data_IF_231589021995
#
_entry.id   IF_231589021995
#
_cell.length_a   1.000
_cell.length_b   1.000
_cell.length_c   1.000
_cell.angle_alpha   90.00
_cell.angle_beta   90.00
_cell.angle_gamma   90.00
#
_symmetry.space_group_name_H-M   'P 1'
#
loop_
_entity.id
_entity.type
_entity.pdbx_description
1 polymer ?
#
# COMPACT_ATOMS: atom_id res chain seq x y z
N UNK A 1 10.37 1.61 8.32
CA UNK A 1 11.32 2.71 8.27
C UNK A 1 12.03 3.12 6.94
N UNK A 2 12.92 2.44 6.42
CA UNK A 2 13.76 3.19 5.03
C UNK A 2 13.07 2.63 3.91
N UNK A 3 13.02 0.96 3.95
CA UNK A 3 12.52 0.73 2.59
C UNK A 3 10.69 1.22 2.03
N UNK A 4 10.05 1.69 2.64
CA UNK A 4 8.66 2.59 2.81
C UNK A 4 8.52 4.16 2.92
N UNK A 5 9.05 4.22 3.76
CA UNK A 5 8.85 5.87 4.22
C UNK A 5 10.17 6.96 3.65
N UNK A 6 11.36 6.28 3.10
CA UNK A 6 12.59 6.91 2.93
C UNK A 6 12.12 7.12 1.22
N UNK A 7 11.97 5.80 0.50
CA UNK A 7 11.49 5.71 -0.91
C UNK A 7 10.05 6.68 -0.89
N UNK A 8 9.19 6.43 -0.44
CA UNK A 8 7.62 7.21 -0.82
C UNK A 8 8.64 9.28 -0.60
N UNK A 9 8.92 9.41 0.23
CA UNK A 9 9.74 10.53 -0.04
C UNK A 9 10.48 11.18 -0.52
N UNK A 10 11.48 10.14 -1.18
CA UNK A 10 12.36 10.60 -2.15
C UNK A 10 11.19 10.57 -3.55
N UNK A 11 10.30 9.63 -3.56
CA UNK A 11 9.18 9.41 -4.56
C UNK A 11 8.87 11.14 -4.95
N UNK A 12 8.43 11.60 -3.47
CA UNK A 12 7.83 13.06 -3.68
C UNK A 12 8.77 13.52 -4.37
N UNK A 13 10.05 13.31 -3.36
CA UNK A 13 11.18 14.80 -3.95
C UNK A 13 11.16 14.74 -5.60
N UNK A 14 11.09 13.57 -6.57
CA UNK A 14 10.92 13.60 -7.96
C UNK A 14 9.83 13.66 -8.47
N UNK A 15 8.71 13.43 -7.43
CA UNK A 15 7.34 14.09 -8.66
C UNK A 15 7.72 15.40 -8.59
N UNK A 16 7.85 16.03 -7.43
CA UNK A 16 8.16 17.97 -7.33
C UNK A 16 9.03 18.43 -7.98
N UNK A 17 10.44 17.30 -8.27
CA UNK A 17 11.56 18.22 -9.15
C UNK A 17 11.59 18.24 -10.20
N UNK A 18 10.95 16.66 -11.17
CA UNK A 18 11.20 16.12 -12.21
C UNK A 18 9.43 16.22 -12.75
N UNK A 19 8.69 15.07 -12.31
CA UNK A 19 7.52 15.00 -13.13
C UNK A 19 6.68 16.24 -13.17
N UNK A 20 6.50 17.14 -12.08
CA UNK A 20 5.82 18.44 -11.87
C UNK A 20 6.09 19.24 -13.03
N UNK A 21 7.57 19.89 -12.80
CA UNK A 21 8.23 20.59 -14.02
C UNK A 21 7.63 20.17 -15.05
N UNK A 22 8.23 18.52 -15.62
CA UNK A 22 8.44 18.20 -17.24
C UNK A 22 6.49 18.02 -17.51
N UNK A 23 5.98 17.94 -17.12
CA UNK A 23 4.52 18.42 -17.13
C UNK A 23 3.97 19.63 -17.79
N UNK A 24 4.84 20.47 -17.21
CA UNK A 24 4.43 21.88 -17.07
C UNK A 24 5.48 22.41 -18.43
N UNK A 25 6.25 21.58 -19.42
CA UNK A 25 6.81 21.97 -20.39
C UNK A 25 8.45 22.55 -20.17
N UNK A 26 8.80 22.07 -18.82
CA UNK A 26 10.44 22.70 -18.47
C UNK A 26 10.98 21.46 -18.61
N UNK A 27 12.48 21.80 -18.46
CA UNK A 27 13.12 20.28 -18.50
C UNK A 27 14.12 20.54 -17.38
N UNK A 28 14.06 19.80 -16.43
CA UNK A 28 15.39 19.58 -14.91
C UNK A 28 15.51 18.30 -15.38
N UNK A 29 17.07 18.30 -15.40
CA UNK A 29 17.61 16.78 -15.35
C UNK A 29 18.89 16.96 -14.70
N UNK A 30 19.78 15.97 -14.49
CA UNK A 30 21.17 16.00 -13.61
C UNK A 30 21.86 16.88 -13.77
N UNK A 31 21.40 17.67 -15.04
CA UNK A 31 22.42 18.30 -15.12
C UNK A 31 22.21 20.25 -14.95
N UNK A 32 20.78 20.25 -14.18
CA UNK A 32 20.53 21.72 -13.91
C UNK A 32 19.38 21.49 -12.32
N UNK A 33 19.25 20.03 -12.19
CA UNK A 33 18.40 19.97 -11.33
C UNK A 33 18.92 20.66 -9.88
N UNK A 34 20.05 20.98 -9.53
CA UNK A 34 20.36 21.70 -8.37
C UNK A 34 20.10 23.39 -8.84
N UNK A 35 19.89 24.04 -9.99
CA UNK A 35 19.60 25.58 -10.05
C UNK A 35 18.37 25.53 -10.41
N UNK A 36 17.54 24.72 -10.66
CA UNK A 36 15.83 24.85 -10.31
C UNK A 36 15.17 24.68 -9.63
N UNK A 37 14.46 25.79 -8.91
CA UNK A 37 13.87 25.44 -7.73
C UNK A 37 12.19 24.99 -7.61
N UNK A 38 11.75 23.70 -7.28
CA UNK A 38 10.76 23.47 -7.73
C UNK A 38 9.06 24.00 -7.56
N UNK A 39 9.28 25.04 -6.71
CA UNK A 39 8.48 25.87 -6.23
C UNK A 39 9.36 27.78 -6.17
N UNK A 40 8.42 28.73 -6.78
CA UNK A 40 9.24 30.00 -7.05
C UNK A 40 9.62 30.64 -5.37
N UNK A 41 8.56 30.17 -4.34
CA UNK A 41 9.31 30.93 -3.24
C UNK A 41 10.43 29.74 -2.47
N UNK A 42 10.61 28.86 -3.20
CA UNK A 42 11.60 27.49 -2.75
C UNK A 42 11.49 27.36 -1.18
N UNK A 43 12.34 26.97 -0.35
CA UNK A 43 12.36 26.14 0.99
C UNK A 43 11.92 27.12 2.07
N UNK A 44 11.82 28.56 1.43
CA UNK A 44 11.48 29.84 2.81
C UNK A 44 9.63 28.85 3.48
N UNK A 45 8.51 29.14 2.63
CA UNK A 45 7.35 28.81 3.29
C UNK A 45 7.64 27.08 4.62
N UNK A 46 8.29 26.16 4.14
CA UNK A 46 8.77 25.42 4.78
C UNK A 46 9.54 25.39 6.15
N UNK A 47 10.02 26.20 6.25
CA UNK A 47 10.74 26.74 7.52
C UNK A 47 10.24 27.83 8.14
N UNK A 48 9.20 28.55 7.72
CA UNK A 48 8.13 29.58 8.67
C UNK A 48 7.04 29.01 8.39
N UNK A 49 6.57 27.73 8.83
CA UNK A 49 5.39 27.05 8.89
C UNK A 49 3.90 27.40 7.97
N UNK A 50 4.50 27.77 6.76
CA UNK A 50 3.35 28.49 5.52
C UNK A 50 3.12 27.63 4.68
N UNK A 51 2.94 26.38 5.03
CA UNK A 51 2.58 25.14 3.56
C UNK A 51 2.07 25.61 2.97
N UNK A 52 0.81 26.31 3.54
CA UNK A 52 0.01 26.15 2.69
C UNK A 52 0.02 26.99 0.96
N UNK A 53 1.17 27.70 0.98
CA UNK A 53 1.62 28.37 0.21
C UNK A 53 2.30 27.67 -0.78
N UNK A 54 2.80 26.05 -0.57
CA UNK A 54 3.06 25.40 -1.57
C UNK A 54 1.66 24.60 -2.51
N UNK A 55 0.43 24.92 -2.17
CA UNK A 55 -0.70 24.27 -2.91
C UNK A 55 -1.08 25.75 -3.26
N UNK A 56 -0.82 26.65 -3.54
CA UNK A 56 -1.47 27.86 -4.60
C UNK A 56 -1.03 28.12 -5.55
N UNK A 57 -2.26 28.09 -6.41
CA UNK A 57 -1.98 28.23 -7.98
C UNK A 57 -2.06 26.76 -8.46
N UNK A 58 -2.60 25.84 -8.09
CA UNK A 58 -2.55 24.65 -9.10
C UNK A 58 -2.89 24.95 -10.69
N UNK A 59 -2.18 24.01 -11.44
CA UNK A 59 -2.67 23.69 -12.49
C UNK A 59 -4.48 24.13 -13.13
N UNK A 60 -4.54 24.73 -14.79
CA UNK A 60 -5.98 25.17 -14.91
C UNK A 60 -6.85 23.43 -14.99
N UNK A 61 -8.01 24.23 -15.17
CA UNK A 61 -9.32 23.17 -15.49
C UNK A 61 -8.67 23.07 -17.20
N UNK A 62 -8.27 24.26 -18.14
CA UNK A 62 -7.37 23.80 -19.47
C UNK A 62 -6.15 23.89 -19.65
N UNK A 63 -5.21 23.60 -18.65
CA UNK A 63 -3.97 23.13 -18.82
C UNK A 63 -3.68 22.25 -19.47
N UNK A 64 -2.69 22.64 -20.66
CA UNK A 64 -2.02 21.47 -21.80
C UNK A 64 -1.02 20.87 -21.20
N UNK A 65 -1.19 19.72 -21.00
CA UNK A 65 -0.16 18.43 -20.35
C UNK A 65 1.44 18.62 -21.31
N UNK A 66 2.39 18.58 -20.65
CA UNK A 66 4.05 18.66 -21.43
C UNK A 66 4.33 20.04 -21.64
N UNK A 67 2.83 21.31 -20.96
CA UNK A 67 3.35 22.75 -21.79
C UNK A 67 3.11 23.47 -20.61
N UNK A 68 3.74 24.96 -20.86
CA UNK A 68 3.05 25.83 -19.72
C UNK A 68 2.20 26.60 -19.83
N UNK A 69 1.10 25.90 -21.20
CA UNK A 69 -0.03 26.65 -21.20
C UNK A 69 -1.20 26.08 -20.30
N UNK A 70 -1.46 27.69 -19.51
CA UNK A 70 -2.47 26.91 -18.23
C UNK A 70 -1.77 26.27 -16.82
N UNK A 71 -0.54 26.65 -16.89
CA UNK A 71 0.32 25.89 -16.03
C UNK A 71 0.32 26.80 -15.05
N UNK A 72 -0.03 26.43 -13.14
CA UNK A 72 -0.02 26.59 -12.19
C UNK A 72 1.41 26.79 -11.82
N UNK A 73 1.55 27.00 -10.60
CA UNK A 73 2.75 26.81 -9.59
C UNK A 73 3.03 25.94 -8.60
N UNK A 74 2.13 25.32 -7.82
CA UNK A 74 1.66 24.56 -6.69
C UNK A 74 2.81 23.52 -7.31
N UNK A 75 3.46 22.58 -6.18
CA UNK A 75 4.07 21.30 -5.74
C UNK A 75 2.82 20.33 -5.12
N UNK A 76 1.95 20.65 -4.20
CA UNK A 76 0.76 19.86 -3.17
C UNK A 76 -0.15 20.59 -3.59
N UNK A 77 -1.14 19.34 -3.90
CA UNK A 77 -2.46 19.65 -3.75
C UNK A 77 -3.07 18.46 -3.21
N UNK A 78 -4.95 19.22 -2.93
CA UNK A 78 -5.54 17.58 -2.69
C UNK A 78 -7.05 18.31 -3.60
N UNK A 79 -6.94 18.32 -4.72
CA UNK A 79 -7.89 18.73 -6.09
C UNK A 79 -9.20 17.81 -5.88
N UNK A 80 -8.40 16.66 -5.92
CA UNK A 80 -9.60 15.14 -6.36
C UNK A 80 -9.63 15.06 -7.72
N UNK A 81 -10.20 14.30 -8.24
CA UNK A 81 -10.54 13.73 -9.37
C UNK A 81 -9.37 13.63 -10.58
N UNK A 82 -9.96 14.19 -11.56
CA UNK A 82 -8.79 13.67 -12.85
C UNK A 82 -8.85 15.18 -13.31
N UNK A 83 -7.44 15.12 -14.31
CA UNK A 83 -6.98 16.21 -15.24
C UNK A 83 -7.63 16.31 -16.33
N UNK A 84 -8.44 17.29 -16.55
CA UNK A 84 -9.56 17.66 -18.04
C UNK A 84 -9.16 16.47 -19.11
N UNK A 85 -7.75 17.15 -19.58
CA UNK A 85 -7.23 16.42 -20.68
C UNK A 85 -6.76 14.96 -20.24
N UNK A 86 -5.50 14.71 -19.46
CA UNK A 86 -5.70 13.42 -19.30
C UNK A 86 -5.97 12.33 -19.49
N UNK A 87 -7.27 12.89 -18.74
CA UNK A 87 -8.34 11.56 -17.59
C UNK A 87 -7.34 11.04 -16.86
N UNK A 88 -6.27 11.77 -15.86
CA UNK A 88 -5.84 11.02 -15.20
C UNK A 88 -5.49 11.77 -13.32
N UNK A 89 -4.91 10.78 -12.51
CA UNK A 89 -4.66 11.68 -11.40
C UNK A 89 -4.10 12.71 -11.81
N UNK A 90 -4.01 14.11 -10.97
CA UNK A 90 -3.03 14.72 -10.65
C UNK A 90 -1.70 15.23 -10.37
N UNK A 91 -0.60 15.07 -10.87
CA UNK A 91 0.49 14.75 -10.34
C UNK A 91 1.25 15.24 -9.07
N UNK A 92 0.37 16.70 -8.66
CA UNK A 92 0.67 17.23 -7.42
C UNK A 92 -0.37 17.02 -6.09
N UNK A 93 -1.44 16.19 -6.39
CA UNK A 93 -2.49 15.33 -5.37
C UNK A 93 -1.39 13.91 -5.42
N UNK A 94 -0.62 13.45 -6.51
CA UNK A 94 0.27 12.16 -6.50
C UNK A 94 1.55 12.45 -5.30
N UNK A 95 1.90 13.56 -6.03
CA UNK A 95 2.83 14.08 -5.04
C UNK A 95 2.53 14.21 -3.60
N UNK A 96 1.52 14.72 -3.60
CA UNK A 96 1.11 14.88 -1.92
C UNK A 96 0.59 13.36 -1.15
N UNK A 97 0.23 12.79 -1.72
CA UNK A 97 -0.17 11.67 -1.23
C UNK A 97 1.37 10.47 -1.09
N UNK A 98 2.43 11.13 -1.55
CA UNK A 98 3.24 9.97 -1.50
C UNK A 98 4.18 11.01 -0.19
N UNK A 99 4.28 12.28 -0.10
CA UNK A 99 4.87 12.85 1.73
C UNK A 99 3.95 12.16 2.72
N UNK A 100 2.29 12.72 2.47
CA UNK A 100 1.58 11.92 3.39
C UNK A 100 2.00 10.75 4.17
N UNK A 101 2.34 9.76 3.28
CA UNK A 101 2.72 8.15 3.42
C UNK A 101 3.76 8.17 3.93
N UNK A 102 4.65 8.88 3.44
CA UNK A 102 5.93 8.90 3.87
C UNK A 102 6.28 9.09 5.16
N UNK A 103 5.80 10.17 5.63
CA UNK A 103 5.68 10.48 7.26
C UNK A 103 5.11 9.57 7.91
N UNK A 104 3.93 8.77 7.62
CA UNK A 104 2.89 7.91 8.13
C UNK A 104 4.28 6.66 8.29
N UNK A 105 5.07 6.24 7.10
CA UNK A 105 5.67 5.13 7.32
C UNK A 105 7.08 5.22 8.46
N UNK A 106 6.98 6.46 8.01
CA UNK A 106 8.57 6.87 8.86
C UNK A 106 8.24 6.63 10.30
N UNK A 107 6.94 7.45 11.03
CA UNK A 107 6.24 7.36 12.52
C UNK A 107 6.14 6.05 12.42
N UNK A 108 5.54 4.90 11.47
CA UNK A 108 5.46 3.74 12.35
C UNK A 108 6.74 2.47 12.17
N UNK A 109 7.70 3.32 11.33
CA UNK A 109 9.02 2.55 11.41
C UNK A 109 9.52 2.82 12.92
N UNK A 110 9.06 3.58 13.52
CA UNK A 110 9.90 3.54 15.24
C UNK A 110 9.11 2.76 15.88
N UNK A 111 7.89 2.18 16.06
CA UNK A 111 7.44 1.48 17.11
C UNK A 111 7.75 0.76 17.82
N UNK A 112 8.77 -0.16 16.73
CA UNK A 112 9.11 -1.74 17.58
C UNK A 112 10.53 -1.30 18.18
N UNK A 113 10.82 -2.07 19.04
CA UNK A 113 11.91 -2.46 20.34
C UNK A 113 12.85 -2.49 19.47
N UNK A 114 14.01 -1.89 19.57
CA UNK A 114 15.51 -1.86 18.48
C UNK A 114 16.36 -2.16 20.11
N UNK A 115 17.89 -2.47 19.53
CA UNK A 115 18.72 -1.94 20.48
C UNK A 115 18.81 -0.95 21.33
N UNK A 116 18.39 0.04 21.06
CA UNK A 116 17.88 1.59 21.94
C UNK A 116 17.08 1.29 22.78
N UNK A 117 17.02 0.09 22.74
CA UNK A 117 15.79 -0.07 24.45
C UNK A 117 14.61 0.45 24.41
N UNK A 118 14.11 1.42 23.76
CA UNK A 118 12.55 2.03 23.56
C UNK A 118 12.10 1.40 22.28
N UNK A 119 10.76 1.09 22.88
CA UNK A 119 9.78 0.63 21.46
C UNK A 119 9.18 -0.73 22.09
N UNK A 120 7.85 -0.96 21.27
CA UNK A 120 7.27 -2.36 21.80
C UNK A 120 7.84 -4.14 21.15
N UNK A 121 7.95 -4.59 22.08
CA UNK A 121 7.81 -6.28 21.71
C UNK A 121 6.68 -6.95 20.96
N UNK A 122 7.14 -7.12 19.78
CA UNK A 122 6.07 -8.11 19.48
C UNK A 122 5.24 -9.30 20.49
N UNK A 123 6.28 -9.90 20.53
CA UNK A 123 5.34 -11.22 21.22
C UNK A 123 5.05 -10.44 22.57
N UNK A 124 5.81 -9.72 23.46
CA UNK A 124 4.78 -8.99 24.43
C UNK A 124 3.11 -8.66 24.00
N UNK A 125 3.26 -7.86 22.79
CA UNK A 125 1.75 -7.64 22.34
C UNK A 125 1.08 -8.57 21.68
N UNK A 126 1.88 -9.51 21.84
CA UNK A 126 0.67 -10.86 21.07
C UNK A 126 0.17 -11.70 22.39
N UNK A 127 1.27 -11.95 23.34
CA UNK A 127 0.85 -12.52 24.71
C UNK A 127 0.05 -11.73 25.75
N UNK A 128 0.11 -10.47 25.70
CA UNK A 128 -0.42 -9.95 26.43
C UNK A 128 -2.18 -9.75 26.07
N UNK A 129 -2.62 -9.92 24.03
CA UNK A 129 -3.74 -9.55 24.01
C UNK A 129 -4.32 -10.83 23.64
N UNK A 130 -5.09 -10.41 24.81
CA UNK A 130 -5.66 -11.85 25.38
C UNK A 130 -7.37 -11.29 25.35
N UNK A 131 -8.68 -11.80 24.88
CA UNK A 131 -10.18 -11.21 24.30
C UNK A 131 -10.75 -11.24 25.72
N UNK A 132 -11.52 -9.94 26.39
CA UNK A 132 -12.16 -10.20 27.98
C UNK A 132 -13.14 -11.38 27.85
N UNK A 133 -13.82 -11.77 26.78
CA UNK A 133 -14.41 -12.92 26.92
C UNK A 133 -14.21 -14.59 27.05
N UNK A 134 -12.55 -14.68 27.22
CA UNK A 134 -12.54 -16.10 27.22
C UNK A 134 -12.92 -16.61 25.87
N UNK A 135 -14.06 -16.42 24.92
CA UNK A 135 -14.00 -17.54 23.85
C UNK A 135 -13.21 -18.02 22.84
N UNK A 136 -11.69 -17.21 22.99
CA UNK A 136 -10.62 -17.54 21.99
C UNK A 136 -9.73 -18.34 22.46
N UNK A 137 -9.92 -19.06 24.24
CA UNK A 137 -8.93 -19.71 24.48
C UNK A 137 -7.74 -19.12 24.76
N UNK A 138 -6.26 -19.25 24.98
CA UNK A 138 -4.84 -18.79 25.06
C UNK A 138 -5.06 -17.74 24.55
N UNK A 139 -5.51 -17.53 22.85
CA UNK A 139 -5.58 -16.23 22.30
C UNK A 139 -4.49 -16.38 21.54
N UNK A 140 -3.31 -15.30 21.52
CA UNK A 140 -2.46 -15.08 20.63
C UNK A 140 -1.14 -15.72 21.11
N UNK A 141 -1.48 -15.93 21.99
CA UNK A 141 -0.03 -16.97 22.57
C UNK A 141 0.42 -17.85 21.95
N UNK A 142 2.27 -17.60 21.66
CA UNK A 142 3.34 -18.64 21.54
C UNK A 142 3.13 -18.59 19.32
N UNK A 143 1.92 -17.53 18.78
CA UNK A 143 1.38 -16.66 17.61
C UNK A 143 3.27 -16.49 16.70
N UNK A 144 3.82 -15.43 17.91
CA UNK A 144 4.71 -15.27 17.46
C UNK A 144 6.06 -15.97 17.45
N UNK A 145 6.24 -16.91 17.86
CA UNK A 145 7.29 -17.87 17.71
C UNK A 145 6.85 -18.82 16.64
N UNK A 146 5.58 -19.69 16.59
CA UNK A 146 5.07 -19.97 15.04
C UNK A 146 4.75 -19.49 14.10
N UNK A 147 4.75 -17.93 13.72
CA UNK A 147 5.42 -17.52 12.92
C UNK A 147 6.58 -17.14 12.17
N UNK A 148 7.52 -16.64 13.56
CA UNK A 148 9.35 -16.42 13.67
C UNK A 148 9.93 -17.26 13.35
N UNK A 149 9.32 -18.50 13.53
CA UNK A 149 10.33 -20.14 13.03
C UNK A 149 9.62 -20.84 11.97
N UNK A 150 8.63 -20.36 11.16
CA UNK A 150 8.06 -20.87 10.12
C UNK A 150 8.17 -20.04 8.58
N UNK A 151 9.33 -20.40 7.94
CA UNK A 151 9.28 -19.72 6.64
C UNK A 151 8.35 -19.65 5.67
N UNK A 152 6.97 -20.96 5.95
CA UNK A 152 6.27 -21.42 4.88
C UNK A 152 5.21 -20.75 5.41
N UNK A 153 4.93 -20.04 7.04
CA UNK A 153 3.83 -19.61 7.82
C UNK A 153 4.04 -18.05 7.15
N UNK A 154 5.61 -17.49 7.24
CA UNK A 154 5.84 -16.07 6.65
C UNK A 154 5.03 -16.05 5.37
N UNK A 155 5.91 -16.82 4.21
CA UNK A 155 5.89 -16.84 2.66
C UNK A 155 4.35 -16.78 2.67
N UNK A 156 3.52 -17.48 3.40
CA UNK A 156 2.00 -17.98 3.31
C UNK A 156 1.23 -16.25 3.46
N UNK A 157 1.50 -16.45 4.84
CA UNK A 157 0.89 -14.21 5.31
C UNK A 157 1.72 -13.70 3.95
N UNK A 158 2.70 -13.59 3.41
CA UNK A 158 3.60 -12.57 2.39
C UNK A 158 2.62 -12.43 1.35
N UNK A 159 2.50 -13.69 0.97
CA UNK A 159 1.72 -14.14 -0.28
C UNK A 159 0.03 -13.34 -0.32
N UNK A 160 -0.34 -14.23 0.93
CA UNK A 160 -1.95 -13.66 1.02
C UNK A 160 -1.89 -12.25 0.77
N UNK A 161 -1.03 -11.41 1.84
CA UNK A 161 -1.51 -9.96 1.93
C UNK A 161 -0.75 -9.16 0.71
N UNK A 162 0.10 -9.48 -0.29
CA UNK A 162 0.52 -9.26 -1.79
C UNK A 162 -0.53 -9.47 -2.58
N UNK A 163 -1.23 -10.55 -2.82
CA UNK A 163 -2.36 -11.27 -4.11
C UNK A 163 -3.57 -9.86 -3.62
N UNK A 164 -3.73 -10.09 -2.10
CA UNK A 164 -4.68 -9.00 -1.78
C UNK A 164 -4.25 -7.28 -2.63
N UNK A 165 -3.43 -7.34 -2.45
CA UNK A 165 -2.43 -5.59 -2.61
C UNK A 165 -2.41 -5.56 -4.04
N UNK A 166 -2.33 -6.69 -5.19
CA UNK A 166 -2.05 -7.10 -6.34
C UNK A 166 -3.76 -6.80 -7.40
N UNK A 167 -4.37 -7.72 -5.79
CA UNK A 167 -5.80 -7.29 -6.77
C UNK A 167 -6.11 -5.76 -6.61
N UNK A 168 -5.83 -4.92 -5.31
CA UNK A 168 -6.22 -3.90 -5.01
C UNK A 168 -5.86 -2.90 -6.40
N UNK A 169 -4.61 -3.08 -6.78
CA UNK A 169 -3.72 -2.43 -7.90
C UNK A 169 -4.99 -2.57 -9.22
N UNK A 170 -5.18 -3.90 -9.24
CA UNK A 170 -5.40 -4.02 -10.68
C UNK A 170 -7.02 -2.94 -10.50
N UNK A 171 -7.82 -3.24 -9.41
CA UNK A 171 -9.35 -2.57 -9.50
C UNK A 171 -8.69 -0.85 -9.43
N UNK A 172 -8.00 -0.42 -8.76
CA UNK A 172 -7.64 1.06 -8.22
C UNK A 172 -7.08 1.88 -9.80
N UNK A 173 -6.37 0.73 -10.41
CA UNK A 173 -5.69 1.52 -11.68
C UNK A 173 -6.73 1.77 -12.76
N UNK A 174 -7.36 0.80 -12.69
CA UNK A 174 -8.77 0.81 -14.12
C UNK A 174 -9.34 1.74 -13.60
N UNK A 175 -9.95 2.11 -12.12
CA UNK A 175 -11.09 3.67 -11.91
C UNK A 175 -10.63 4.70 -11.65
N UNK A 176 -9.47 4.47 -11.02
CA UNK A 176 -8.40 5.95 -10.61
C UNK A 176 -7.41 5.85 -11.80
N UNK A 177 -7.06 6.38 -12.54
CA UNK A 177 -6.08 6.73 -13.85
C UNK A 177 -5.36 7.00 -13.31
N UNK A 178 -4.23 6.50 -12.98
CA UNK A 178 -2.58 7.43 -12.54
C UNK A 178 -1.63 8.07 -13.51
N UNK A 179 -1.59 7.21 -14.72
CA UNK A 179 -0.92 7.73 -15.23
C UNK A 179 -1.41 8.75 -16.96
N UNK A 180 -0.96 9.79 -17.45
CA UNK A 180 -1.28 10.40 -18.02
C UNK A 180 -1.77 9.68 -19.44
N UNK A 181 -3.39 9.79 -20.03
CA UNK A 181 -4.20 9.22 -21.31
C UNK A 181 -3.94 8.26 -21.55
N UNK A 182 -3.91 7.25 -20.14
CA UNK A 182 -3.90 5.62 -20.45
C UNK A 182 -5.24 5.32 -20.39
N UNK A 183 -6.10 5.86 -19.96
CA UNK A 183 -7.75 5.79 -20.25
C UNK A 183 -7.90 6.03 -21.46
N UNK A 184 -7.62 6.06 -22.06
CA UNK A 184 -7.78 6.43 -23.85
C UNK A 184 -6.52 5.13 -24.33
N UNK A 185 -6.07 4.64 -23.81
CA UNK A 185 -5.65 3.56 -24.43
C UNK A 185 -6.43 2.14 -23.79
N UNK A 186 -7.07 1.96 -24.34
CA UNK A 186 -8.29 0.49 -24.00
C UNK A 186 -7.67 -0.41 -24.18
N UNK A 187 -6.86 -0.71 -24.94
CA UNK A 187 -5.98 -2.24 -24.95
C UNK A 187 -4.78 -2.35 -23.64
N UNK A 188 -4.40 -0.98 -23.81
CA UNK A 188 -3.60 -1.48 -22.61
C UNK A 188 -3.70 -1.28 -21.11
N UNK A 189 -4.89 -0.80 -20.70
CA UNK A 189 -5.99 -0.48 -19.42
C UNK A 189 -6.70 -2.31 -19.20
N UNK A 190 -6.85 -2.65 -20.62
CA UNK A 190 -7.57 -4.60 -20.48
C UNK A 190 -6.49 -5.12 -20.18
N UNK A 191 -5.36 -4.91 -20.43
CA UNK A 191 -4.29 -5.43 -20.36
C UNK A 191 -3.64 -5.41 -18.75
N UNK A 192 -3.08 -4.85 -18.65
CA UNK A 192 -2.81 -4.24 -17.22
C UNK A 192 -3.87 -4.81 -16.12
N UNK A 193 -5.66 -4.73 -16.51
CA UNK A 193 -6.32 -5.35 -15.43
C UNK A 193 -5.89 -6.46 -15.34
N UNK A 194 -6.35 -7.08 -16.56
CA UNK A 194 -5.93 -8.67 -16.77
C UNK A 194 -4.77 -9.41 -15.96
N UNK A 195 -3.26 -8.65 -16.78
CA UNK A 195 -1.92 -9.51 -16.26
C UNK A 195 -2.57 -9.18 -14.61
N UNK A 196 -2.11 -7.95 -14.26
CA UNK A 196 -2.81 -8.42 -12.30
C UNK A 196 -3.70 -8.93 -11.44
N UNK A 197 -5.14 -9.06 -12.15
CA UNK A 197 -5.82 -10.13 -11.59
C UNK A 197 -5.48 -11.54 -11.96
N UNK A 198 -5.09 -11.68 -12.77
CA UNK A 198 -4.17 -13.10 -12.84
C UNK A 198 -2.96 -13.77 -11.99
N UNK A 199 -2.46 -12.52 -11.71
CA UNK A 199 -1.73 -12.51 -10.89
C UNK A 199 -1.30 -13.03 -9.31
N UNK A 200 -2.54 -11.81 -9.10
CA UNK A 200 -3.13 -11.76 -7.79
C UNK A 200 -3.64 -13.40 -7.69
N UNK A 201 -4.58 -14.36 -8.68
CA UNK A 201 -5.20 -15.42 -8.34
C UNK A 201 -3.91 -16.29 -8.07
N UNK A 202 -2.77 -16.40 -8.57
CA UNK A 202 -1.72 -17.12 -8.57
C UNK A 202 -1.16 -17.26 -7.00
N UNK A 203 -0.48 -15.91 -7.01
CA UNK A 203 -0.02 -15.66 -5.38
C UNK A 203 -1.16 -15.58 -4.42
N UNK A 204 -2.14 -15.49 -4.56
CA UNK A 204 -3.33 -15.89 -3.29
C UNK A 204 -3.52 -17.37 -3.30
N UNK A 205 -3.04 -18.30 -4.60
CA UNK A 205 -3.39 -19.58 -4.12
C UNK A 205 -1.76 -20.08 -3.89
N UNK A 206 -1.27 -19.84 -3.99
CA UNK A 206 0.77 -20.09 -3.34
C UNK A 206 0.20 -19.53 -1.96
N UNK A 207 -0.22 -18.56 -1.64
CA UNK A 207 -0.66 -18.54 -0.11
C UNK A 207 -1.14 -19.39 0.81
N UNK A 208 -1.97 -20.03 0.06
CA UNK A 208 -2.89 -21.29 0.60
C UNK A 208 -2.25 -22.50 0.53
N UNK A 209 -1.71 -22.78 -0.47
CA UNK A 209 -0.30 -23.85 -0.11
C UNK A 209 0.30 -23.90 0.55
N UNK A 210 1.38 -22.61 0.41
CA UNK A 210 2.05 -22.70 1.38
C UNK A 210 1.85 -22.74 3.19
N UNK A 211 0.37 -22.07 3.52
CA UNK A 211 -0.18 -22.26 4.76
C UNK A 211 -0.46 -24.10 4.46
N UNK A 212 -0.87 -24.83 3.95
CA UNK A 212 -0.88 -25.99 4.14
C UNK A 212 0.12 -26.61 4.48
N UNK A 213 1.44 -26.07 3.67
CA UNK A 213 2.64 -26.74 3.63
C UNK A 213 3.38 -27.04 5.33
N UNK A 214 2.95 -25.50 5.80
CA UNK A 214 2.71 -25.36 7.36
C UNK A 214 2.34 -25.93 8.33
N UNK A 215 1.31 -26.43 8.10
CA UNK A 215 0.11 -27.28 8.55
C UNK A 215 0.76 -28.69 8.35
N UNK A 216 1.79 -28.82 7.92
CA UNK A 216 2.27 -30.15 7.73
C UNK A 216 3.89 -30.54 8.26
N UNK A 217 4.10 -29.41 7.87
CA UNK A 217 5.54 -29.60 8.34
C UNK A 217 6.12 -28.88 9.46
N UNK A 218 5.75 -27.49 10.06
CA UNK A 218 6.01 -26.74 10.61
C UNK A 218 5.63 -26.73 12.05
N UNK A 219 4.03 -27.12 11.76
CA UNK A 219 3.02 -26.46 12.75
C UNK A 219 2.91 -27.39 14.30
N UNK A 220 3.71 -27.24 15.32
CA UNK A 220 3.58 -27.66 16.53
C UNK A 220 2.55 -27.67 17.54
N UNK A 221 1.51 -28.63 17.91
CA UNK A 221 -0.07 -28.85 18.60
C UNK A 221 0.14 -28.24 19.97
N UNK A 222 2.01 -28.51 20.97
CA UNK A 222 1.93 -28.60 21.78
C UNK A 222 2.37 -26.81 22.36
N UNK A 223 3.15 -26.58 21.16
CA UNK A 223 3.68 -24.76 21.69
C UNK A 223 1.79 -24.32 21.07
N UNK A 224 0.71 -24.69 20.31
CA UNK A 224 -0.10 -23.71 20.20
C UNK A 224 -1.50 -24.38 20.91
N UNK A 225 -1.51 -25.12 21.64
CA UNK A 225 -2.54 -25.70 22.66
C UNK A 225 -3.78 -24.84 22.97
N UNK A 226 -4.90 -24.56 22.75
CA UNK A 226 -5.92 -23.61 23.09
C UNK A 226 -5.70 -22.24 22.66
N UNK A 227 -4.55 -21.82 21.63
CA UNK A 227 -4.71 -20.65 21.01
C UNK A 227 -5.51 -20.42 20.10
N UNK A 228 -5.43 -19.40 19.07
CA UNK A 228 -6.49 -19.12 17.87
C UNK A 228 -6.10 -20.08 17.06
N UNK A 229 -4.71 -20.35 16.99
CA UNK A 229 -4.71 -21.72 15.63
C UNK A 229 -5.27 -23.11 15.81
N UNK A 230 -4.82 -23.52 17.10
CA UNK A 230 -5.73 -24.93 17.34
C UNK A 230 -7.16 -24.71 17.32
N UNK A 231 -7.70 -23.44 18.28
CA UNK A 231 -9.19 -23.83 18.37
C UNK A 231 -9.60 -23.68 16.74
N UNK A 232 -9.44 -22.69 15.77
CA UNK A 232 -9.64 -23.13 14.43
C UNK A 232 -9.54 -24.62 13.81
N UNK A 233 -8.62 -25.14 14.30
CA UNK A 233 -8.35 -26.64 13.49
C UNK A 233 -9.44 -27.36 14.20
N UNK A 234 -10.06 -27.43 15.56
CA UNK A 234 -10.78 -28.08 16.27
C UNK A 234 -12.50 -27.95 15.78
N UNK A 235 -12.64 -26.89 15.16
CA UNK A 235 -13.92 -26.41 14.60
C UNK A 235 -13.65 -26.59 13.03
N UNK A 236 -12.76 -27.31 12.24
CA UNK A 236 -12.86 -26.85 10.85
C UNK A 236 -13.94 -27.75 10.22
N UNK A 237 -14.65 -28.64 10.35
CA UNK A 237 -15.63 -29.13 9.60
C UNK A 237 -16.34 -28.15 9.95
N UNK A 238 -17.23 -27.42 11.14
CA UNK A 238 -18.04 -26.38 11.04
C UNK A 238 -17.49 -24.78 9.89
N UNK A 239 -16.06 -24.44 9.92
CA UNK A 239 -16.25 -23.99 8.87
C UNK A 239 -16.08 -23.79 7.44
N UNK A 240 -15.95 -25.78 7.02
CA UNK A 240 -15.72 -26.17 5.75
C UNK A 240 -17.25 -26.41 5.61
N UNK A 241 -18.38 -26.92 6.44
CA UNK A 241 -19.54 -27.05 6.04
C UNK A 241 -20.21 -25.43 5.53
N UNK A 242 -19.92 -24.96 5.92
CA UNK A 242 -20.46 -23.20 6.11
C UNK A 242 -19.87 -22.68 4.89
N UNK A 243 -19.05 -23.27 4.29
CA UNK A 243 -18.09 -22.73 3.02
C UNK A 243 -18.85 -23.18 1.84
N UNK A 244 -19.20 -24.60 2.30
CA UNK A 244 -19.23 -25.69 0.88
C UNK A 244 -20.97 -25.40 1.11
N UNK A 245 -22.01 -24.55 1.93
CA UNK A 245 -23.28 -24.24 2.22
C UNK A 245 -23.15 -22.77 1.26
N UNK A 246 -22.21 -22.06 1.56
CA UNK A 246 -22.17 -20.89 1.03
C UNK A 246 -21.96 -21.02 -0.85
N UNK A 247 -20.96 -21.72 -0.95
CA UNK A 247 -20.94 -21.76 -2.75
C UNK A 247 -21.67 -22.54 -3.02
N UNK A 248 -22.51 -23.99 -2.65
CA UNK A 248 -24.01 -24.45 -3.61
C UNK A 248 -24.86 -23.71 -3.58
N UNK A 249 -25.54 -22.27 -2.02
CA UNK A 249 -26.17 -21.64 -2.30
C UNK A 249 -25.88 -20.29 -2.88
N UNK A 250 -24.66 -19.71 -3.31
CA UNK A 250 -24.40 -18.95 -4.26
C UNK A 250 -24.57 -19.58 -5.76
N UNK A 251 -23.98 -21.00 -6.05
CA UNK A 251 -23.76 -21.47 -7.07
C UNK A 251 -25.52 -22.12 -8.07
N UNK A 252 -26.41 -21.83 -7.12
CA UNK A 252 -27.67 -22.36 -7.38
C UNK A 252 -28.64 -20.95 -7.70
N UNK A 253 -28.39 -19.89 -7.57
CA UNK A 253 -29.05 -18.71 -7.40
C UNK A 253 -28.21 -17.18 -8.01
N UNK A 254 -27.15 -17.54 -8.59
CA UNK A 254 -26.89 -16.45 -9.37
C UNK A 254 -26.78 -17.28 -10.87
#
# INVERSE_FOLDING_TARGET
MGLFGVSSLAWTGHLGHVAIPASRGEYVRSNNFLDVLPHPQGLGPLFTGQWNLYAQNPDSGSHLFGTSQGAGTTILTLLGGFHPQTQSLWLTDMAHHHLAIAFLFLIAGHMYRTNFGIGHSMKDLLDAHIPPGGRLGRGHKGLYDTINNSLHFQLGLALASLGVITSLVAQHMYSLPAYAFIAQDFTTQAALYTHHQYIAGFIMTGAFAHGAIFFIRDYNPEQNEDNVLARMLEHKEAIISHLSWASLFLGFHT
#
